data_IF_226637301271
#
_entry.id   IF_226637301271
#
_cell.length_a   1.000
_cell.length_b   1.000
_cell.length_c   1.000
_cell.angle_alpha   90.00
_cell.angle_beta   90.00
_cell.angle_gamma   90.00
#
_symmetry.space_group_name_H-M   'P 1'
#
loop_
_entity.id
_entity.type
_entity.pdbx_description
1 polymer ?
#
# COMPACT_ATOMS: atom_id res chain seq x y z
N UNK A 1 -0.57 4.23 2.42
CA UNK A 1 1.28 4.93 2.29
C UNK A 1 2.10 4.72 1.03
N UNK A 2 2.10 5.43 0.48
CA UNK A 2 3.06 5.03 -0.93
C UNK A 2 4.23 5.66 -0.69
N UNK A 3 5.16 4.53 -0.98
CA UNK A 3 6.51 4.84 -0.63
C UNK A 3 8.27 4.05 -1.80
N UNK A 4 9.01 4.81 -2.17
CA UNK A 4 10.13 4.39 -2.65
C UNK A 4 10.97 3.59 -1.30
N UNK A 5 10.67 2.62 -1.67
CA UNK A 5 11.35 1.34 -0.53
C UNK A 5 12.81 1.05 -0.83
N UNK A 6 13.85 1.38 -0.48
CA UNK A 6 15.42 1.70 -0.16
C UNK A 6 16.01 0.51 0.64
N UNK A 7 15.37 -0.38 1.45
CA UNK A 7 16.26 -1.50 2.25
C UNK A 7 14.81 -2.20 3.24
N UNK A 8 15.36 -3.36 3.48
CA UNK A 8 14.20 -4.28 4.24
C UNK A 8 13.76 -3.29 5.62
N UNK A 9 12.55 -4.04 6.24
CA UNK A 9 12.08 -3.29 7.06
C UNK A 9 11.60 -1.85 6.82
N UNK A 10 11.58 -1.16 5.79
CA UNK A 10 11.40 0.01 6.11
C UNK A 10 10.04 0.27 6.32
N UNK A 11 8.97 -0.52 5.78
CA UNK A 11 7.30 -0.42 5.90
C UNK A 11 7.01 -0.06 7.21
N UNK A 12 8.04 -1.35 8.73
CA UNK A 12 7.89 -0.98 9.73
C UNK A 12 8.25 0.47 10.25
N UNK A 13 9.26 1.10 9.93
CA UNK A 13 9.68 2.49 10.05
C UNK A 13 8.45 2.94 9.87
N UNK A 14 7.96 2.99 8.73
CA UNK A 14 6.90 4.38 8.19
C UNK A 14 5.59 3.88 9.18
N UNK A 15 5.14 2.93 9.34
CA UNK A 15 3.81 2.59 10.37
C UNK A 15 3.96 3.05 11.75
N UNK A 16 5.03 2.69 12.08
CA UNK A 16 5.62 3.39 13.66
C UNK A 16 5.81 5.00 13.42
N UNK A 17 6.39 5.89 12.37
CA UNK A 17 6.34 7.08 11.76
C UNK A 17 4.70 7.75 11.86
N UNK A 18 4.01 6.98 11.07
CA UNK A 18 2.32 7.31 10.87
C UNK A 18 1.59 7.30 12.11
N UNK A 19 2.09 6.47 13.09
CA UNK A 19 1.02 6.44 14.49
C UNK A 19 1.96 7.69 15.36
N UNK A 20 2.90 7.95 15.35
CA UNK A 20 3.58 8.50 16.58
C UNK A 20 4.13 10.11 15.79
N UNK A 21 4.34 10.47 14.66
CA UNK A 21 4.64 12.06 14.47
C UNK A 21 4.13 12.75 14.21
N UNK A 22 2.42 12.74 14.08
CA UNK A 22 1.33 13.28 13.70
C UNK A 22 0.55 13.65 14.79
N UNK A 23 -0.24 14.39 15.30
CA UNK A 23 -1.47 13.92 16.00
C UNK A 23 -2.67 13.65 15.14
N UNK A 24 -2.64 14.13 14.47
CA UNK A 24 -3.67 14.11 13.06
C UNK A 24 -3.99 12.36 13.24
N UNK A 25 -2.63 11.68 12.80
CA UNK A 25 -2.77 10.43 12.70
C UNK A 25 -2.34 9.36 14.06
N UNK A 26 -2.38 9.82 15.16
CA UNK A 26 -2.69 8.76 16.47
C UNK A 26 -3.65 7.76 16.34
N UNK A 27 -4.61 8.14 15.92
CA UNK A 27 -6.06 7.18 16.22
C UNK A 27 -6.35 6.51 14.83
N UNK A 28 -4.96 6.47 13.94
CA UNK A 28 -5.72 5.61 12.50
C UNK A 28 -5.26 3.94 12.65
N UNK A 29 -6.37 3.09 13.10
CA UNK A 29 -6.20 1.87 13.49
C UNK A 29 -5.77 1.24 12.08
N UNK A 30 -5.73 1.82 11.18
CA UNK A 30 -5.29 0.33 9.97
C UNK A 30 -4.12 1.16 9.38
N UNK A 31 -2.87 0.91 8.84
CA UNK A 31 -1.79 1.71 7.94
C UNK A 31 -1.44 -0.06 6.92
N UNK A 32 -1.61 0.25 5.44
CA UNK A 32 -1.43 -0.28 4.40
C UNK A 32 0.28 0.21 4.04
N UNK A 33 1.20 0.04 3.57
CA UNK A 33 2.30 0.05 3.11
C UNK A 33 2.14 -0.01 1.81
N UNK A 34 2.86 0.40 0.82
CA UNK A 34 2.67 0.06 -0.64
C UNK A 34 3.94 1.06 -1.50
N UNK A 35 4.47 0.00 -2.56
CA UNK A 35 5.59 0.47 -3.47
C UNK A 35 4.80 1.65 -4.10
N UNK A 36 5.80 2.65 -4.91
CA UNK A 36 5.89 4.24 -5.11
C UNK A 36 4.88 4.25 -6.23
N UNK A 37 4.69 2.90 -7.21
CA UNK A 37 4.27 2.71 -8.08
C UNK A 37 2.70 1.94 -8.00
N UNK A 38 2.37 2.36 -6.97
CA UNK A 38 0.86 1.50 -6.24
C UNK A 38 0.28 2.96 -6.22
N UNK A 39 -0.85 3.29 -6.42
CA UNK A 39 -1.69 4.48 -6.67
C UNK A 39 -2.60 4.19 -5.28
N UNK A 40 -2.19 4.74 -3.97
CA UNK A 40 -2.74 4.97 -2.98
C UNK A 40 -4.20 5.02 -2.77
N UNK A 41 -5.07 6.40 -3.30
CA UNK A 41 -5.76 6.42 -3.85
C UNK A 41 -7.01 5.67 -4.54
N UNK A 42 -6.25 4.44 -5.40
CA UNK A 42 -7.33 3.45 -6.22
C UNK A 42 -7.48 2.35 -5.08
N UNK A 43 -8.98 1.85 -4.17
CA UNK A 43 -8.59 0.06 -3.93
C UNK A 43 -8.12 -1.04 -4.83
N UNK A 44 -8.24 -0.83 -6.22
CA UNK A 44 -7.97 -2.09 -7.20
C UNK A 44 -6.34 -2.23 -7.36
N UNK A 45 -5.75 -1.35 -7.17
CA UNK A 45 -4.08 -0.78 -6.89
C UNK A 45 -3.84 -1.59 -5.58
N UNK A 46 -4.22 -1.26 -4.48
CA UNK A 46 -3.97 -1.74 -3.43
C UNK A 46 -4.34 -2.47 -2.80
N UNK A 47 -5.57 -2.83 -3.23
CA UNK A 47 -5.81 -4.75 -2.76
C UNK A 47 -4.61 -6.03 -4.09
N UNK A 48 -4.46 -5.24 -5.00
CA UNK A 48 -3.70 -5.71 -6.08
C UNK A 48 -2.19 -5.94 -4.99
N UNK A 49 -1.94 -5.12 -4.42
CA UNK A 49 -0.36 -5.38 -3.45
C UNK A 49 -0.85 -6.23 -2.85
N UNK A 50 -1.95 -6.16 -1.87
CA UNK A 50 -2.08 -6.93 -0.42
C UNK A 50 -2.34 -8.50 -1.16
N UNK A 51 -2.50 -8.53 -1.82
CA UNK A 51 -3.20 -10.14 -2.25
C UNK A 51 -1.98 -10.60 -3.20
N UNK A 52 -1.04 -9.92 -3.58
CA UNK A 52 0.15 -10.43 -4.11
C UNK A 52 1.45 -10.20 -3.54
N UNK A 53 1.85 -9.45 -2.86
CA UNK A 53 2.89 -8.87 -2.38
C UNK A 53 2.74 -9.34 -0.86
N UNK A 54 1.85 -9.78 -0.10
CA UNK A 54 2.05 -9.92 1.55
C UNK A 54 2.02 -11.50 1.88
N UNK A 55 2.42 -11.78 2.55
CA UNK A 55 2.21 -12.94 3.76
C UNK A 55 1.89 -12.69 4.61
N UNK A 56 0.28 -13.02 5.51
CA UNK A 56 -0.24 -12.41 6.25
C UNK A 56 0.60 -13.26 8.07
N UNK A 57 1.42 -14.01 7.63
CA UNK A 57 1.79 -14.12 9.14
C UNK A 57 3.34 -13.19 9.43
N UNK A 58 3.94 -13.05 7.98
CA UNK A 58 5.06 -12.27 7.96
C UNK A 58 5.14 -10.62 7.95
N UNK A 59 4.11 -10.49 7.35
CA UNK A 59 4.09 -8.84 7.14
C UNK A 59 3.00 -8.03 7.70
N UNK A 60 1.91 -8.45 8.59
CA UNK A 60 0.81 -7.83 9.40
C UNK A 60 1.96 -7.50 10.49
N UNK A 61 1.55 -6.44 11.20
CA UNK A 61 2.16 -5.98 12.14
C UNK A 61 1.00 -5.32 13.33
N UNK A 62 0.42 -6.06 14.52
CA UNK A 62 -0.89 -5.47 15.24
C UNK A 62 0.50 -5.02 16.49
N UNK A 63 -0.56 -3.49 16.73
CA UNK A 63 -0.04 -3.43 17.94
C UNK A 63 -1.14 -2.94 19.04
N UNK A 64 -1.18 -3.36 20.27
CA UNK A 64 -1.83 -3.73 21.30
C UNK A 64 -2.19 -2.74 22.53
N UNK A 65 -2.83 -2.24 23.32
CA UNK A 65 -3.16 -1.15 23.76
C UNK A 65 -2.53 -0.06 23.51
N UNK A 66 -3.05 0.70 22.40
CA UNK A 66 -2.61 1.97 21.79
C UNK A 66 -3.87 2.67 22.08
N UNK A 67 -3.67 4.00 22.24
CA UNK A 67 -4.76 5.27 22.07
C UNK A 67 -5.64 5.09 20.69
N UNK A 68 -6.83 4.68 21.33
CA UNK A 68 -7.98 5.27 20.21
C UNK A 68 -8.96 6.20 20.85
N UNK A 69 -9.80 6.71 19.88
CA UNK A 69 -10.76 7.70 19.57
C UNK A 69 -11.59 6.86 20.40
N UNK A 70 -12.24 7.64 21.65
CA UNK A 70 -13.32 7.53 23.01
C UNK A 70 -14.73 6.77 22.47
N UNK A 71 -14.93 7.60 21.16
CA UNK A 71 -15.70 6.93 20.26
C UNK A 71 -16.34 6.05 19.69
N UNK A 72 -14.69 5.17 19.42
CA UNK A 72 -14.53 4.02 18.70
C UNK A 72 -15.17 2.87 19.26
N UNK A 73 -16.21 2.48 18.97
CA UNK A 73 -17.35 1.28 20.08
C UNK A 73 -16.67 -0.23 19.34
N UNK A 74 -15.99 -0.34 18.63
CA UNK A 74 -15.48 -1.43 18.12
C UNK A 74 -14.12 -1.49 18.57
N UNK A 75 -14.04 -0.66 19.96
CA UNK A 75 -12.73 -0.94 20.61
C UNK A 75 -12.60 -1.49 21.82
N UNK A 76 -12.22 -2.81 22.34
CA UNK A 76 -12.65 -3.59 23.37
C UNK A 76 -12.68 -2.43 24.71
N UNK A 77 -11.98 -1.24 24.84
CA UNK A 77 -12.57 -0.18 25.90
C UNK A 77 -12.39 1.06 25.14
N UNK A 78 -13.13 1.77 25.96
CA UNK A 78 -13.17 3.49 25.55
C UNK A 78 -11.43 4.19 25.80
N UNK A 79 -10.97 4.61 24.38
CA UNK A 79 -9.80 5.11 24.45
C UNK A 79 -8.63 4.38 24.24
N UNK A 80 -9.02 3.02 24.29
CA UNK A 80 -7.98 2.27 24.40
C UNK A 80 -7.92 0.92 23.32
N UNK A 81 -7.11 0.45 22.70
CA UNK A 81 -7.40 -0.55 21.55
C UNK A 81 -5.94 -0.87 20.31
N UNK A 82 -5.99 -1.76 19.38
CA UNK A 82 -4.98 -1.98 18.63
C UNK A 82 -5.17 -1.14 17.35
N UNK A 83 -3.99 -1.12 16.76
CA UNK A 83 -4.00 -1.01 15.64
C UNK A 83 -3.17 -1.98 14.57
N UNK A 84 -2.98 -2.36 13.37
CA UNK A 84 -3.01 -3.16 12.50
C UNK A 84 -2.13 -2.46 11.50
N UNK A 85 -0.45 -2.87 10.94
CA UNK A 85 -0.10 -2.39 9.92
C UNK A 85 0.18 -3.88 8.67
N UNK A 86 0.06 -3.33 7.48
CA UNK A 86 0.17 -4.11 6.80
C UNK A 86 0.98 -3.94 5.67
N UNK A 87 1.79 -4.43 5.37
CA UNK A 87 3.33 -4.67 4.66
C UNK A 87 3.08 -5.26 3.44
N UNK A 88 2.52 -4.35 2.30
CA UNK A 88 2.19 -4.74 1.07
C UNK A 88 3.39 -4.07 -0.11
N UNK A 89 4.50 -4.24 0.52
CA UNK A 89 5.75 -3.25 -0.11
C UNK A 89 6.35 -4.97 -1.06
N UNK A 90 7.12 -4.58 -1.89
CA UNK A 90 8.58 -5.45 -2.36
C UNK A 90 8.99 -6.29 -1.24
N UNK A 91 8.72 -7.38 -1.29
CA UNK A 91 10.49 -7.78 -0.22
C UNK A 91 11.50 -8.33 -0.82
N UNK A 92 12.57 -7.73 -0.36
CA UNK A 92 13.99 -8.05 -0.86
C UNK A 92 14.46 -8.91 0.45
N UNK A 93 15.80 -9.27 -0.09
CA UNK A 93 16.95 -9.66 0.98
C UNK A 93 16.77 -8.79 2.34
N UNK A 94 16.61 -9.37 3.59
CA UNK A 94 16.61 -10.53 4.05
C UNK A 94 15.12 -11.34 4.93
N UNK A 95 13.71 -10.17 4.20
CA UNK A 95 12.78 -10.60 4.41
C UNK A 95 11.93 -11.62 3.73
N UNK A 96 12.58 -12.26 2.43
CA UNK A 96 12.11 -13.51 2.03
C UNK A 96 13.78 -14.09 1.27
N UNK A 97 13.30 -15.29 0.87
CA UNK A 97 14.91 -16.18 0.44
C UNK A 97 14.37 -16.44 -0.99
N UNK A 98 13.03 -16.04 -1.21
CA UNK A 98 12.07 -16.39 -2.49
C UNK A 98 12.75 -15.55 -3.48
N UNK A 99 12.65 -16.10 -5.03
CA UNK A 99 13.13 -15.04 -6.22
C UNK A 99 11.46 -14.37 -5.92
N UNK A 100 11.58 -13.30 -6.23
CA UNK A 100 10.55 -12.29 -5.84
C UNK A 100 10.03 -12.06 -7.69
N UNK A 101 8.39 -12.10 -7.97
CA UNK A 101 8.30 -11.73 -9.32
C UNK A 101 8.53 -9.97 -9.81
N UNK A 102 8.16 -10.23 -11.00
CA UNK A 102 8.48 -9.19 -11.57
C UNK A 102 7.01 -8.45 -11.99
N UNK A 103 6.60 -6.93 -11.73
CA UNK A 103 5.16 -6.81 -11.92
C UNK A 103 5.30 -7.06 -13.65
N UNK A 104 4.29 -7.10 -14.29
CA UNK A 104 4.05 -7.06 -15.83
C UNK A 104 3.71 -5.50 -16.06
N UNK A 105 4.31 -4.67 -17.14
CA UNK A 105 4.35 -3.74 -17.92
C UNK A 105 4.50 -3.64 -18.77
N UNK A 106 3.76 -2.87 -19.62
CA UNK A 106 3.63 -2.44 -21.26
C UNK A 106 5.03 -1.36 -21.51
N UNK A 107 5.42 -1.70 -22.49
CA UNK A 107 6.50 -0.86 -22.93
C UNK A 107 5.98 0.62 -23.16
N UNK A 108 7.27 1.69 -23.37
CA UNK A 108 6.64 3.15 -23.30
C UNK A 108 6.08 3.10 -24.99
N UNK A 109 6.69 2.87 -25.49
CA UNK A 109 6.41 2.80 -27.30
C UNK A 109 5.25 2.30 -27.53
N UNK A 110 5.00 1.39 -27.07
CA UNK A 110 3.43 0.61 -27.10
C UNK A 110 2.25 1.58 -26.40
N UNK A 111 2.15 2.05 -25.02
CA UNK A 111 1.87 3.07 -24.61
C UNK A 111 1.20 4.29 -25.11
N UNK A 112 2.68 4.65 -25.45
CA UNK A 112 2.54 6.12 -26.04
C UNK A 112 2.01 6.32 -27.65
N UNK A 113 2.17 5.01 -28.40
CA UNK A 113 1.51 4.72 -29.53
C UNK A 113 -0.23 4.45 -29.67
N UNK A 114 -0.49 3.90 -28.55
CA UNK A 114 -2.30 3.79 -28.14
C UNK A 114 -2.76 5.02 -27.78
N UNK A 115 -2.07 5.48 -26.77
CA UNK A 115 -2.43 6.73 -25.95
C UNK A 115 -3.14 7.91 -27.12
N UNK A 116 -1.80 8.43 -28.21
CA UNK A 116 -1.73 8.85 -29.31
C UNK A 116 -3.21 8.88 -30.00
N UNK A 117 -3.43 7.26 -30.17
CA UNK A 117 -4.62 6.88 -31.00
C UNK A 117 -6.00 6.88 -30.48
N UNK A 118 -5.81 6.79 -29.27
CA UNK A 118 -6.80 6.42 -28.18
C UNK A 118 -8.40 6.98 -29.18
N UNK A 119 -8.85 8.57 -29.58
CA UNK A 119 -9.63 8.78 -30.19
C UNK A 119 -9.99 8.22 -31.23
N UNK A 120 -8.57 8.31 -32.26
CA UNK A 120 -9.31 7.37 -33.58
C UNK A 120 -9.70 6.04 -33.31
N UNK A 121 -9.45 5.54 -32.04
CA UNK A 121 -10.34 3.80 -32.31
C UNK A 121 -11.59 4.15 -32.40
N UNK A 122 -12.16 5.12 -31.83
CA UNK A 122 -13.77 5.60 -31.62
C UNK A 122 -14.20 4.39 -30.25
N UNK A 123 -13.42 3.91 -29.09
CA UNK A 123 -13.27 3.33 -27.77
C UNK A 123 -13.90 4.17 -26.85
N UNK A 124 -14.58 3.68 -25.94
CA UNK A 124 -15.09 4.21 -24.93
C UNK A 124 -14.74 4.55 -23.85
N UNK A 125 -14.32 5.19 -22.98
CA UNK A 125 -13.58 5.77 -21.83
C UNK A 125 -12.77 7.34 -22.03
N UNK A 126 -11.43 7.46 -20.74
CA UNK A 126 -10.41 8.56 -20.92
C UNK A 126 -9.58 8.62 -21.89
N UNK A 127 -9.10 7.53 -22.26
CA UNK A 127 -7.40 7.17 -22.77
C UNK A 127 -6.39 7.38 -22.55
N UNK A 128 -6.77 7.54 -20.52
CA UNK A 128 -5.54 8.12 -20.02
C UNK A 128 -4.83 6.24 -19.48
N UNK A 129 -3.70 5.96 -19.62
CA UNK A 129 -2.79 5.37 -19.41
C UNK A 129 -2.82 4.99 -17.98
N UNK A 130 -3.03 3.61 -17.83
CA UNK A 130 -3.16 3.00 -16.29
C UNK A 130 -1.53 2.99 -16.19
N UNK A 131 -0.50 2.82 -17.28
CA UNK A 131 1.08 2.86 -16.47
C UNK A 131 1.41 4.39 -16.00
N UNK A 132 1.94 4.44 -15.34
CA UNK A 132 2.90 6.21 -14.83
C UNK A 132 4.54 6.20 -15.06
#
# INVERSE_FOLDING_TARGET
VSIKKTYPGQAKRIMMAVWSYLRQFIYTKFVIVVDAEINARDWKDVMWAVSTTMDPGRDITVIENTPIDYLDFASPQSGLGSKIGLDATTKIPPETNREWGHPIRMSDDVIEEVTRKWTEYGLPGSGKPIWK
#
